data_IF_002353573052
#
_entry.id   IF_002353573052
#
_cell.length_a   1.000
_cell.length_b   1.000
_cell.length_c   1.000
_cell.angle_alpha   90.00
_cell.angle_beta   90.00
_cell.angle_gamma   90.00
#
_symmetry.space_group_name_H-M   'P 1'
#
loop_
_entity.id
_entity.type
_entity.pdbx_description
1 polymer ?
#
# COMPACT_ATOMS: atom_id res chain seq x y z
N UNK A 1 10.72 -4.35 2.81
CA UNK A 1 9.20 -3.75 1.94
C UNK A 1 9.67 -2.64 1.37
N UNK A 2 10.88 -1.20 2.16
CA UNK A 2 11.54 -0.28 1.44
C UNK A 2 12.26 -0.49 0.23
N UNK A 3 13.05 -1.47 0.53
CA UNK A 3 13.60 -1.81 -0.89
C UNK A 3 12.62 -2.10 -2.15
N UNK A 4 11.75 -2.70 -1.92
CA UNK A 4 10.54 -3.15 -3.45
C UNK A 4 9.85 -1.54 -3.77
N UNK A 5 9.49 -0.81 -2.65
CA UNK A 5 9.13 0.51 -3.14
C UNK A 5 10.16 0.94 -3.59
N UNK A 6 11.18 1.53 -3.33
CA UNK A 6 12.36 2.37 -3.64
C UNK A 6 12.48 2.18 -5.15
N UNK A 7 12.54 0.66 -5.69
CA UNK A 7 13.04 -0.12 -6.85
C UNK A 7 11.54 -0.02 -7.69
N UNK A 8 10.23 0.48 -7.42
CA UNK A 8 8.92 0.45 -8.20
C UNK A 8 8.66 1.76 -8.05
N UNK A 9 9.48 2.78 -7.13
CA UNK A 9 9.06 4.12 -7.06
C UNK A 9 8.92 5.24 -8.61
N UNK A 10 9.97 4.63 -9.50
CA UNK A 10 9.93 5.13 -11.03
C UNK A 10 9.26 4.30 -11.74
N UNK A 11 9.05 3.26 -12.17
CA UNK A 11 8.13 2.56 -12.19
C UNK A 11 6.58 3.02 -12.06
N UNK A 12 6.39 3.40 -11.37
CA UNK A 12 4.73 3.51 -11.24
C UNK A 12 5.13 5.36 -10.89
N UNK A 13 5.41 6.09 -11.02
CA UNK A 13 5.54 7.85 -11.21
C UNK A 13 4.37 8.42 -12.10
N UNK A 14 3.84 8.16 -12.96
CA UNK A 14 3.14 8.25 -13.96
C UNK A 14 1.71 8.14 -13.23
N UNK A 15 1.19 7.28 -12.60
CA UNK A 15 0.13 7.33 -11.75
C UNK A 15 0.50 6.78 -10.41
N UNK A 16 1.52 6.83 -9.91
CA UNK A 16 1.35 6.68 -7.97
C UNK A 16 2.43 7.89 -7.71
N UNK A 17 2.67 7.87 -6.33
CA UNK A 17 3.63 8.41 -5.96
C UNK A 17 3.98 7.74 -4.62
N UNK A 18 5.04 8.18 -3.64
CA UNK A 18 5.83 7.00 -2.91
C UNK A 18 5.52 8.25 -1.84
N UNK A 19 5.31 8.11 -0.58
CA UNK A 19 5.83 8.93 0.56
C UNK A 19 6.27 7.76 1.38
N UNK A 20 7.37 8.45 2.61
CA UNK A 20 7.46 7.94 3.79
C UNK A 20 7.31 8.86 4.75
N UNK A 21 6.92 8.48 5.43
CA UNK A 21 6.18 8.94 7.12
C UNK A 21 6.61 8.40 7.89
N UNK A 22 7.51 9.00 8.87
CA UNK A 22 8.22 8.54 10.23
C UNK A 22 6.62 8.66 11.47
N UNK A 23 6.20 7.60 11.97
CA UNK A 23 5.34 7.86 12.94
C UNK A 23 5.51 8.00 14.24
N UNK A 24 7.00 8.06 14.74
CA UNK A 24 7.36 8.60 15.66
C UNK A 24 7.59 9.90 15.69
N UNK A 25 7.22 10.62 14.44
CA UNK A 25 7.72 12.20 14.20
C UNK A 25 6.30 12.72 14.15
N UNK A 26 5.29 12.15 13.29
CA UNK A 26 4.25 12.39 13.24
C UNK A 26 3.09 11.87 13.74
N UNK A 27 2.57 11.38 14.93
CA UNK A 27 2.33 10.88 15.57
C UNK A 27 0.84 10.69 15.60
N UNK A 28 -0.10 12.21 15.06
CA UNK A 28 -1.30 12.62 14.72
C UNK A 28 -2.34 11.60 14.15
N UNK A 29 -1.77 10.88 13.39
CA UNK A 29 -2.52 9.87 12.86
C UNK A 29 -2.37 8.31 12.87
N UNK A 30 -1.61 7.60 14.37
CA UNK A 30 -1.71 6.74 14.56
C UNK A 30 -2.65 5.98 14.81
N UNK A 31 -3.60 6.67 16.20
CA UNK A 31 -5.15 5.99 16.65
C UNK A 31 -5.76 5.88 15.66
N UNK A 32 -6.22 7.05 14.68
CA UNK A 32 -6.86 7.34 13.81
C UNK A 32 -7.17 6.15 12.51
N UNK A 33 -5.41 5.76 12.18
CA UNK A 33 -5.45 4.75 11.09
C UNK A 33 -4.90 3.04 11.71
N UNK A 34 -4.91 3.00 13.37
CA UNK A 34 -4.62 2.12 13.98
C UNK A 34 -3.10 1.82 13.63
N UNK A 35 -2.05 2.76 13.69
CA UNK A 35 -0.64 2.15 13.20
C UNK A 35 0.32 1.99 13.97
N UNK A 36 -0.12 0.63 14.63
CA UNK A 36 0.94 -0.74 15.72
C UNK A 36 2.28 -1.09 14.98
N UNK A 37 2.00 -1.73 13.88
CA UNK A 37 3.42 -1.73 12.81
C UNK A 37 4.30 -1.32 12.26
N UNK A 38 5.39 -1.52 12.60
CA UNK A 38 6.67 -1.04 12.00
C UNK A 38 6.37 -0.32 10.18
N UNK A 39 5.86 -1.03 9.72
CA UNK A 39 5.65 -0.76 8.55
C UNK A 39 4.35 -0.86 8.36
N UNK A 40 3.61 -0.04 7.18
CA UNK A 40 2.35 0.00 7.02
C UNK A 40 2.25 0.54 5.27
N UNK A 41 1.74 0.27 4.34
CA UNK A 41 1.07 0.73 3.15
C UNK A 41 0.18 1.30 3.34
N UNK A 42 -0.84 2.53 2.91
CA UNK A 42 -2.15 2.42 2.99
C UNK A 42 -2.51 3.02 1.35
N UNK A 43 -2.91 2.26 0.83
CA UNK A 43 -3.21 2.43 -0.97
C UNK A 43 -4.69 3.32 -0.88
N UNK A 44 -5.11 3.19 0.20
CA UNK A 44 -6.86 4.86 0.07
C UNK A 44 -7.27 4.00 0.64
N UNK A 45 -8.30 4.60 0.95
CA UNK A 45 -9.90 4.73 2.00
C UNK A 45 -9.40 3.73 3.26
N UNK A 46 -8.84 3.36 3.82
CA UNK A 46 -8.81 2.85 5.42
C UNK A 46 -8.11 1.31 5.13
N UNK A 47 -8.11 0.95 4.20
CA UNK A 47 -7.42 -0.35 3.57
C UNK A 47 -6.13 -0.49 3.65
N UNK A 48 -5.22 -0.91 5.07
CA UNK A 48 -3.79 -0.84 4.78
C UNK A 48 -3.26 -2.31 4.48
N UNK A 49 -1.85 -2.41 4.11
CA UNK A 49 -1.24 -3.24 3.65
C UNK A 49 -0.13 -3.43 4.73
N UNK A 50 0.38 -4.24 5.85
CA UNK A 50 0.84 -4.62 6.94
C UNK A 50 1.92 -6.22 6.78
N UNK A 51 1.60 -6.56 6.12
CA UNK A 51 2.80 -7.76 5.35
C UNK A 51 3.69 -7.55 4.42
N UNK A 52 4.92 -8.00 4.60
CA UNK A 52 5.85 -7.84 3.66
C UNK A 52 5.87 -8.61 2.26
N UNK A 53 5.68 -7.19 1.98
CA UNK A 53 5.45 -7.93 0.08
C UNK A 53 7.17 -7.62 -0.63
N UNK A 54 6.81 -9.23 -0.69
CA UNK A 54 8.40 -9.28 -1.43
C UNK A 54 8.61 -9.40 -3.05
N UNK A 55 7.29 -9.58 -4.00
CA UNK A 55 7.61 -9.39 -5.07
C UNK A 55 6.88 -7.74 -6.13
N UNK A 56 7.83 -7.06 -6.77
CA UNK A 56 7.91 -6.28 -7.00
C UNK A 56 6.48 -6.09 -7.80
N UNK A 57 5.97 -6.79 -8.83
CA UNK A 57 4.96 -7.08 -9.86
C UNK A 57 3.75 -6.89 -8.74
N UNK A 58 4.05 -7.56 -8.02
CA UNK A 58 2.65 -7.80 -7.43
C UNK A 58 2.62 -6.26 -6.18
N UNK A 59 3.14 -5.58 -6.41
CA UNK A 59 2.95 -4.40 -5.69
C UNK A 59 2.57 -3.48 -7.06
N UNK A 60 3.03 -3.56 -7.99
CA UNK A 60 2.63 -2.72 -9.29
C UNK A 60 1.43 -3.04 -9.55
N UNK A 61 0.96 -4.34 -9.48
CA UNK A 61 -0.41 -4.90 -9.68
C UNK A 61 -1.65 -4.60 -9.15
N UNK A 62 -1.39 -4.21 -7.67
CA UNK A 62 -2.42 -3.72 -6.44
C UNK A 62 -2.34 -2.13 -7.19
N UNK A 63 -1.22 -1.71 -7.11
CA UNK A 63 -1.05 0.22 -7.24
C UNK A 63 -2.06 0.21 -8.32
N UNK A 64 -1.83 -0.31 -9.36
CA UNK A 64 -2.39 0.05 -10.63
C UNK A 64 -4.15 -0.63 -10.60
N UNK A 65 -4.41 -1.47 -10.01
CA UNK A 65 -5.86 -1.94 -9.38
C UNK A 65 -6.32 -0.72 -8.75
N UNK A 66 -5.91 -0.10 -7.96
CA UNK A 66 -5.95 1.21 -7.33
C UNK A 66 -6.67 2.18 -7.85
N UNK A 67 -5.33 2.37 -8.57
CA UNK A 67 -5.18 4.01 -9.72
C UNK A 67 -6.86 3.59 -10.51
N UNK A 68 -6.70 2.65 -11.41
CA UNK A 68 -7.64 1.90 -12.01
C UNK A 68 -9.21 2.56 -11.59
N UNK A 69 -9.33 1.69 -10.28
CA UNK A 69 -10.50 2.34 -9.63
C UNK A 69 -11.31 3.60 -9.49
N UNK A 70 -10.17 4.16 -8.74
CA UNK A 70 -9.96 5.22 -8.06
C UNK A 70 -10.37 6.25 -9.31
N UNK A 71 -9.83 5.64 -10.07
CA UNK A 71 -10.37 7.27 -11.29
C UNK A 71 -11.55 6.54 -12.00
N UNK A 72 -12.51 5.78 -11.18
CA UNK A 72 -13.86 5.30 -12.13
C UNK A 72 -14.81 5.58 -10.70
N UNK A 73 -14.02 6.47 -9.83
CA UNK A 73 -14.74 7.11 -8.37
C UNK A 73 -15.25 6.00 -7.85
N UNK A 74 -14.77 4.91 -7.77
CA UNK A 74 -14.71 3.40 -6.49
C UNK A 74 -13.97 3.89 -5.57
N UNK A 75 -14.56 3.85 -4.00
CA UNK A 75 -14.64 3.86 -2.83
C UNK A 75 -13.93 2.81 -2.64
N UNK A 76 -13.69 1.82 -2.82
CA UNK A 76 -13.57 0.01 -3.06
C UNK A 76 -12.97 -0.48 -4.07
N UNK A 77 -11.77 -1.35 -4.08
CA UNK A 77 -11.32 -1.99 -5.34
C UNK A 77 -10.78 -3.72 -4.68
N UNK A 78 -11.02 -4.38 -5.68
CA UNK A 78 -11.00 -5.63 -5.35
C UNK A 78 -9.41 -6.02 -5.60
N UNK A 79 -8.19 -6.73 -4.71
CA UNK A 79 -6.84 -6.81 -5.32
C UNK A 79 -7.36 -7.78 -6.13
N UNK A 80 -5.91 -8.12 -7.17
CA UNK A 80 -6.04 -8.75 -8.38
C UNK A 80 -5.63 -10.41 -7.80
N UNK A 81 -4.91 -10.54 -6.50
CA UNK A 81 -4.68 -11.76 -5.95
C UNK A 81 -5.43 -11.67 -4.87
N UNK A 82 -5.53 -13.04 -3.99
CA UNK A 82 -6.23 -13.52 -2.94
C UNK A 82 -4.60 -13.41 -1.83
N UNK A 83 -5.04 -12.57 -1.01
CA UNK A 83 -3.97 -12.52 0.09
C UNK A 83 -3.78 -13.57 1.29
N UNK A 84 -5.24 -13.89 1.45
CA UNK A 84 -5.72 -14.70 2.98
C UNK A 84 -5.09 -15.61 3.17
N UNK A 85 -4.52 -16.69 2.44
CA UNK A 85 -4.27 -17.46 2.47
C UNK A 85 -2.23 -17.83 2.43
N UNK A 86 -1.67 -16.30 1.95
CA UNK A 86 -0.69 -16.98 1.52
C UNK A 86 0.64 -16.16 3.21
N UNK A 87 -0.61 -15.49 3.99
CA UNK A 87 0.39 -14.45 5.20
C UNK A 87 -0.26 -14.35 6.37
N UNK A 88 -1.37 -15.71 6.59
CA UNK A 88 -2.03 -15.80 7.75
C UNK A 88 -0.81 -16.48 8.97
N UNK A 89 -0.21 -15.56 9.40
CA UNK A 89 0.51 -15.84 11.01
C UNK A 89 -0.76 -15.86 11.95
#
# INVERSE_FOLDING_TARGET
>A
MDEVLASVAETIKNFAVIYLVDITEVPDFNTMYELYDPSTVITGNNNKINWALKDKQEFIDIVETVYRGARKGRGLVIAPKDYSTKYRY
#
